data_IF_315257653851
#
_entry.id   IF_315257653851
#
_cell.length_a   1.000
_cell.length_b   1.000
_cell.length_c   1.000
_cell.angle_alpha   90.00
_cell.angle_beta   90.00
_cell.angle_gamma   90.00
#
_symmetry.space_group_name_H-M   'P 1'
#
loop_
_entity.id
_entity.type
_entity.pdbx_description
1 polymer ?
#
# COMPACT_ATOMS: atom_id res chain seq x y z
N UNK A 1 30.28 -27.03 -5.24
CA UNK A 1 28.54 -26.59 -4.30
C UNK A 1 28.68 -25.18 -5.36
N UNK A 2 27.36 -25.75 -5.80
CA UNK A 2 27.01 -24.51 -6.64
C UNK A 2 26.17 -23.61 -5.60
N UNK A 3 26.53 -22.44 -5.13
CA UNK A 3 25.17 -20.89 -4.51
C UNK A 3 24.40 -20.72 -5.70
N UNK A 4 23.31 -21.68 -5.58
CA UNK A 4 22.57 -21.10 -5.93
C UNK A 4 22.02 -19.54 -5.23
N UNK A 5 22.41 -18.20 -5.71
CA UNK A 5 22.23 -17.38 -5.23
C UNK A 5 20.44 -17.12 -4.53
N UNK A 6 19.90 -17.50 -3.57
CA UNK A 6 18.72 -17.45 -2.89
C UNK A 6 19.05 -16.21 -2.77
N UNK A 7 18.01 -15.50 -3.31
CA UNK A 7 17.46 -13.93 -3.25
C UNK A 7 17.01 -13.56 -1.68
N UNK A 8 17.75 -12.52 -1.26
CA UNK A 8 17.73 -12.37 0.04
C UNK A 8 16.33 -11.90 0.89
N UNK A 9 15.36 -11.41 -0.85
CA UNK A 9 14.36 -10.85 0.16
C UNK A 9 13.97 -9.20 -0.30
N UNK A 10 15.25 -8.50 -0.18
CA UNK A 10 15.80 -6.91 -0.81
C UNK A 10 15.55 -6.60 -2.33
N UNK A 11 15.53 -5.61 -2.08
CA UNK A 11 14.95 -4.56 -3.54
C UNK A 11 16.11 -3.78 -3.63
N UNK A 12 17.20 -2.89 -4.55
CA UNK A 12 17.44 -1.72 -4.73
C UNK A 12 16.63 -0.64 -5.05
N UNK A 13 16.85 0.46 -4.83
CA UNK A 13 15.95 1.71 -5.57
C UNK A 13 15.61 1.50 -6.66
N UNK A 14 16.23 1.02 -7.84
CA UNK A 14 16.19 1.12 -9.37
C UNK A 14 14.93 0.08 -9.69
N UNK A 15 14.90 -0.96 -8.82
CA UNK A 15 14.03 -1.88 -8.52
C UNK A 15 12.54 -1.58 -8.04
N UNK A 16 13.07 -0.91 -7.13
CA UNK A 16 11.70 -0.64 -6.07
C UNK A 16 10.92 0.85 -7.07
N UNK A 17 11.46 1.46 -7.80
CA UNK A 17 11.19 2.39 -8.58
C UNK A 17 10.54 2.07 -9.86
N UNK A 18 11.32 0.55 -10.36
CA UNK A 18 10.35 -0.47 -11.62
C UNK A 18 8.99 -1.09 -11.09
N UNK A 19 8.92 -1.39 -9.84
CA UNK A 19 8.09 -2.02 -8.97
C UNK A 19 6.87 -1.39 -9.05
N UNK A 20 7.05 0.28 -8.20
CA UNK A 20 6.44 0.99 -8.06
C UNK A 20 5.33 1.63 -10.02
N UNK A 21 6.38 1.79 -10.68
CA UNK A 21 5.73 1.99 -12.17
C UNK A 21 4.58 0.43 -11.92
N UNK A 22 5.24 -0.53 -11.51
CA UNK A 22 4.50 -1.92 -12.11
C UNK A 22 2.80 -1.59 -11.37
N UNK A 23 2.89 -1.01 -10.03
CA UNK A 23 1.95 -1.11 -8.82
C UNK A 23 0.97 0.18 -9.80
N UNK A 24 1.58 0.96 -9.57
CA UNK A 24 0.47 1.94 -10.94
C UNK A 24 -0.12 1.35 -11.93
N UNK A 25 0.66 1.03 -12.84
CA UNK A 25 -0.34 0.88 -13.87
C UNK A 25 -1.10 -0.28 -13.66
N UNK A 26 -1.14 -1.15 -12.71
CA UNK A 26 -1.72 -2.38 -12.04
C UNK A 26 -2.94 -1.79 -11.79
N UNK A 27 -2.67 -1.12 -10.80
CA UNK A 27 -3.41 -0.12 -9.94
C UNK A 27 -4.64 0.27 -11.00
N UNK A 28 -4.37 1.29 -11.41
CA UNK A 28 -5.22 1.98 -12.23
C UNK A 28 -6.41 1.02 -13.55
N UNK A 29 -5.39 0.16 -13.88
CA UNK A 29 -6.24 -1.18 -14.49
C UNK A 29 -7.45 -2.02 -13.87
N UNK A 30 -7.25 -1.94 -12.47
CA UNK A 30 -7.91 -2.76 -11.49
C UNK A 30 -9.04 -2.14 -10.73
N UNK A 31 -8.59 -0.75 -10.14
CA UNK A 31 -9.32 -0.05 -9.27
C UNK A 31 -9.40 1.43 -9.82
N UNK A 32 -9.94 1.87 -10.97
CA UNK A 32 -10.25 2.72 -11.99
C UNK A 32 -11.38 3.81 -11.08
N UNK A 33 -12.11 3.53 -10.49
CA UNK A 33 -12.90 4.18 -9.42
C UNK A 33 -12.52 5.14 -8.34
N UNK A 34 -11.41 4.15 -7.82
CA UNK A 34 -10.13 4.80 -6.56
C UNK A 34 -9.21 5.99 -7.23
N UNK A 35 -8.75 6.28 -6.09
CA UNK A 35 -7.89 7.55 -6.61
C UNK A 35 -6.37 6.86 -6.98
N UNK A 36 -5.39 7.40 -7.88
CA UNK A 36 -4.32 6.39 -8.48
C UNK A 36 -3.32 6.40 -7.71
N UNK A 37 -2.47 5.49 -8.13
CA UNK A 37 -1.15 5.78 -6.76
C UNK A 37 -0.23 6.61 -7.94
N UNK A 38 0.26 7.66 -7.02
CA UNK A 38 1.34 8.70 -8.10
C UNK A 38 2.93 8.83 -7.60
N UNK A 39 3.99 9.03 -8.55
CA UNK A 39 4.98 8.90 -8.29
C UNK A 39 5.39 10.83 -7.89
N UNK A 40 5.86 10.56 -6.92
CA UNK A 40 6.19 12.01 -6.40
C UNK A 40 8.00 12.15 -6.36
N UNK A 41 8.36 12.53 -7.36
CA UNK A 41 9.52 13.33 -7.33
C UNK A 41 10.05 14.20 -6.34
N UNK A 42 11.38 13.79 -5.04
CA UNK A 42 11.82 14.78 -4.48
C UNK A 42 12.88 15.02 -4.62
N UNK A 43 12.93 16.67 -4.54
CA UNK A 43 13.93 17.71 -4.97
C UNK A 43 14.86 17.69 -3.98
N UNK A 44 15.96 17.05 -4.91
CA UNK A 44 17.45 17.17 -3.71
C UNK A 44 17.97 18.50 -3.74
N UNK A 45 18.55 18.31 -2.10
CA UNK A 45 19.62 19.68 -1.86
C UNK A 45 20.83 19.60 -3.13
N UNK A 46 20.97 21.32 -3.33
CA UNK A 46 22.00 21.14 -4.14
C UNK A 46 23.10 20.67 -4.15
N UNK A 47 23.23 20.59 -3.07
CA UNK A 47 25.03 19.86 -2.61
C UNK A 47 24.83 17.99 -2.58
N UNK A 48 23.80 17.66 -3.08
CA UNK A 48 23.79 15.68 -3.32
C UNK A 48 23.66 15.44 -4.85
N UNK A 49 24.74 14.32 -5.18
CA UNK A 49 24.65 14.23 -6.51
C UNK A 49 23.96 14.06 -7.79
N UNK A 50 23.98 14.67 -8.44
CA UNK A 50 22.75 14.94 -9.82
C UNK A 50 22.04 13.89 -10.06
N UNK A 51 22.55 12.55 -9.87
CA UNK A 51 22.22 11.58 -11.17
C UNK A 51 21.26 10.22 -10.29
N UNK A 52 20.70 10.31 -9.55
CA UNK A 52 19.84 9.56 -8.62
C UNK A 52 18.80 10.66 -8.55
N UNK A 53 17.30 10.55 -9.22
CA UNK A 53 16.38 10.77 -9.09
C UNK A 53 15.44 9.88 -7.52
N UNK A 54 15.51 11.06 -6.25
CA UNK A 54 15.00 10.10 -5.61
C UNK A 54 13.37 10.52 -5.00
N UNK A 55 12.35 9.71 -4.79
CA UNK A 55 10.85 9.85 -4.99
C UNK A 55 10.11 8.61 -3.95
N UNK A 56 9.12 8.82 -4.17
CA UNK A 56 7.90 7.98 -3.05
C UNK A 56 6.54 7.53 -3.97
N UNK A 57 5.71 6.44 -3.84
CA UNK A 57 4.57 6.82 -4.67
C UNK A 57 3.11 7.34 -3.45
N UNK A 58 2.37 7.97 -3.85
CA UNK A 58 1.68 8.33 -2.88
C UNK A 58 0.20 8.06 -3.87
N UNK A 59 -0.93 8.12 -2.88
CA UNK A 59 -2.04 7.68 -2.88
C UNK A 59 -2.98 8.44 -1.74
N UNK A 60 -3.37 9.72 -2.04
CA UNK A 60 -4.21 10.79 -1.11
C UNK A 60 -5.51 10.69 -1.21
N UNK A 61 -6.38 11.08 -0.90
CA UNK A 61 -7.72 11.24 -0.66
C UNK A 61 -8.61 10.31 -0.81
N UNK A 62 -8.19 8.81 -0.25
CA UNK A 62 -8.93 7.36 -0.30
C UNK A 62 -9.42 7.21 0.69
N UNK A 63 -10.85 7.23 0.43
CA UNK A 63 -11.59 6.71 1.37
C UNK A 63 -12.08 5.40 1.87
N UNK A 64 -11.92 5.21 2.96
CA UNK A 64 -12.18 3.55 3.42
C UNK A 64 -13.32 3.92 4.60
N UNK A 65 -14.62 2.84 4.20
CA UNK A 65 -15.83 2.90 5.39
C UNK A 65 -15.47 2.11 6.56
N UNK A 66 -15.72 2.40 7.97
CA UNK A 66 -15.36 1.44 8.76
C UNK A 66 -16.16 0.75 9.06
N UNK A 67 -15.33 -0.82 9.38
CA UNK A 67 -16.41 -2.11 9.30
C UNK A 67 -17.02 -2.01 10.41
N UNK A 68 -18.34 -1.82 10.89
CA UNK A 68 -19.26 -1.71 12.32
C UNK A 68 -19.22 -3.25 12.04
N UNK A 69 -18.63 -3.85 13.95
CA UNK A 69 -18.52 -4.90 14.17
C UNK A 69 -20.28 -5.73 14.35
N UNK A 70 -20.26 -6.07 13.17
CA UNK A 70 -21.87 -6.91 13.14
C UNK A 70 -21.87 -7.64 11.56
N UNK A 71 -21.15 -8.98 10.97
CA UNK A 71 -20.94 -9.09 10.24
C UNK A 71 -21.50 -9.33 8.88
N UNK A 72 -20.82 -9.29 7.57
CA UNK A 72 -21.00 -9.71 6.55
C UNK A 72 -20.35 -9.64 5.51
N UNK A 73 -19.72 -10.30 4.89
CA UNK A 73 -18.91 -10.05 3.69
C UNK A 73 -19.93 -9.46 2.45
N UNK A 74 -20.29 -8.49 1.97
CA UNK A 74 -20.45 -7.66 1.22
C UNK A 74 -19.17 -7.17 0.09
N UNK A 75 -19.20 -7.03 -1.08
CA UNK A 75 -18.50 -6.63 -2.68
C UNK A 75 -18.78 -4.97 -2.05
N UNK A 76 -17.92 -4.51 -1.87
CA UNK A 76 -17.87 -3.07 -2.14
C UNK A 76 -18.04 -2.04 -3.34
N UNK A 77 -19.44 -2.44 -4.29
CA UNK A 77 -19.37 -1.78 -5.78
C UNK A 77 -20.80 -1.04 -5.25
N UNK A 78 -20.88 0.33 -3.97
CA UNK A 78 -22.04 0.94 -4.38
C UNK A 78 -21.64 2.39 -5.22
N UNK A 79 -22.76 2.60 -6.18
CA UNK A 79 -22.57 3.98 -6.74
C UNK A 79 -23.76 4.44 -6.52
N UNK A 80 -23.64 5.78 -5.41
CA UNK A 80 -24.60 6.65 -5.33
C UNK A 80 -24.76 7.41 -6.52
N UNK A 81 -26.48 7.24 -6.09
CA UNK A 81 -27.50 7.87 -6.96
C UNK A 81 -27.69 9.30 -6.61
N UNK A 82 -27.55 10.16 -6.43
CA UNK A 82 -27.68 11.65 -6.21
C UNK A 82 -29.47 11.85 -6.02
N UNK A 83 -29.98 11.98 -5.00
CA UNK A 83 -31.38 12.44 -4.65
C UNK A 83 -31.34 13.51 -3.66
N UNK A 84 -31.87 14.29 -3.72
CA UNK A 84 -31.65 15.50 -3.18
C UNK A 84 -32.36 15.50 -1.56
N UNK A 85 -31.52 15.57 -0.24
CA UNK A 85 -31.72 15.27 0.52
C UNK A 85 -31.97 16.89 1.63
N UNK A 86 -32.94 16.19 2.51
CA UNK A 86 -33.36 17.35 3.29
C UNK A 86 -32.83 17.88 4.58
N UNK A 87 -32.66 19.19 4.98
CA UNK A 87 -31.51 19.33 5.90
C UNK A 87 -31.65 19.34 7.63
N UNK A 88 -32.03 17.77 8.03
CA UNK A 88 -32.29 17.43 8.90
C UNK A 88 -31.87 16.15 9.49
N UNK A 89 -30.65 15.58 8.92
CA UNK A 89 -29.77 14.31 9.31
C UNK A 89 -29.32 13.88 11.06
N UNK A 90 -30.50 13.27 11.37
CA UNK A 90 -30.31 13.04 12.97
C UNK A 90 -29.02 12.01 12.34
N UNK A 91 -28.21 11.81 13.32
CA UNK A 91 -26.96 11.01 13.76
C UNK A 91 -27.65 9.29 13.48
N UNK A 92 -27.38 8.95 12.54
CA UNK A 92 -27.95 7.64 12.79
C UNK A 92 -26.83 6.63 13.27
N UNK A 93 -26.80 6.05 14.42
CA UNK A 93 -25.31 5.65 14.86
C UNK A 93 -25.39 4.27 13.93
N UNK A 94 -26.37 3.76 13.10
CA UNK A 94 -25.97 2.66 12.21
C UNK A 94 -25.18 3.27 10.93
N UNK A 95 -24.92 4.36 10.75
CA UNK A 95 -24.48 4.98 9.75
C UNK A 95 -22.47 4.29 9.31
N UNK A 96 -22.19 3.78 8.54
CA UNK A 96 -20.35 3.43 8.39
C UNK A 96 -19.91 4.92 8.30
N UNK A 97 -19.10 4.42 9.32
CA UNK A 97 -18.17 6.03 9.91
C UNK A 97 -16.98 5.75 8.67
N UNK A 98 -16.97 7.01 7.68
CA UNK A 98 -16.19 6.91 6.70
C UNK A 98 -14.87 7.82 7.05
N UNK A 99 -13.76 7.17 6.70
CA UNK A 99 -12.27 7.65 6.68
C UNK A 99 -11.93 8.04 5.54
N UNK A 100 -11.21 9.15 5.54
CA UNK A 100 -10.35 9.31 4.66
C UNK A 100 -8.64 9.17 4.62
N UNK A 101 -7.63 8.39 3.85
CA UNK A 101 -6.81 8.31 3.97
C UNK A 101 -5.76 8.66 2.89
N UNK A 102 -4.61 9.06 3.34
CA UNK A 102 -3.29 9.00 2.38
C UNK A 102 -1.79 8.12 2.97
N UNK A 103 -1.64 7.73 1.85
CA UNK A 103 -0.73 6.71 1.93
C UNK A 103 0.34 6.43 1.42
N UNK A 104 1.72 6.77 1.61
CA UNK A 104 2.92 6.77 0.88
C UNK A 104 3.58 5.85 1.19
N UNK A 105 4.46 4.70 -0.23
CA UNK A 105 5.31 4.10 -0.25
C UNK A 105 6.60 4.25 -0.81
N UNK A 106 7.25 4.29 0.94
CA UNK A 106 9.11 4.76 0.72
C UNK A 106 9.68 3.96 0.62
N UNK A 107 11.01 3.95 -0.27
CA UNK A 107 11.98 3.29 0.06
C UNK A 107 12.96 3.34 1.11
N UNK A 108 13.27 2.27 2.26
CA UNK A 108 13.85 2.31 3.03
C UNK A 108 15.72 2.13 2.26
N UNK A 109 16.63 2.71 2.63
CA UNK A 109 17.70 2.33 2.39
C UNK A 109 18.44 1.38 3.53
N UNK A 110 18.75 1.50 4.34
CA UNK A 110 18.56 0.86 5.54
C UNK A 110 18.63 -0.51 5.63
N UNK A 111 16.84 -0.65 5.06
CA UNK A 111 16.51 -2.27 5.39
C UNK A 111 16.49 -2.45 3.65
N UNK A 112 16.61 -2.15 2.85
CA UNK A 112 16.83 -1.99 1.31
C UNK A 112 15.35 -2.61 0.51
N UNK A 113 14.12 -2.18 1.43
CA UNK A 113 12.82 -2.68 1.64
C UNK A 113 12.05 -1.57 1.23
N UNK A 114 10.64 -1.40 0.71
CA UNK A 114 9.12 -0.63 0.66
C UNK A 114 9.01 -0.41 2.48
N UNK A 115 8.58 0.90 2.67
CA UNK A 115 7.91 1.19 3.88
C UNK A 115 6.50 1.97 3.68
N UNK A 116 5.61 1.80 4.55
CA UNK A 116 4.24 2.40 4.32
C UNK A 116 4.05 3.38 5.18
N UNK A 117 3.77 4.62 4.61
CA UNK A 117 3.78 5.84 5.68
C UNK A 117 2.32 5.68 5.58
N UNK A 118 1.15 6.14 6.12
CA UNK A 118 0.04 6.69 6.32
C UNK A 118 -0.49 7.85 7.37
N UNK A 119 -1.82 8.25 6.44
CA UNK A 119 -2.57 9.54 7.75
C UNK A 119 -3.78 9.24 7.62
N UNK A 120 -4.49 9.11 8.80
CA UNK A 120 -6.42 9.09 8.79
C UNK A 120 -6.98 10.30 8.91
N UNK A 121 -8.03 10.17 8.80
CA UNK A 121 -8.95 11.70 9.08
C UNK A 121 -10.22 10.89 8.98
N UNK A 122 -11.04 11.87 10.04
CA UNK A 122 -12.20 11.66 10.33
C UNK A 122 -12.71 12.65 9.40
N UNK A 123 -14.48 12.68 8.79
CA UNK A 123 -14.82 13.97 8.20
C UNK A 123 -15.17 14.64 8.17
N UNK A 124 -14.48 15.41 9.62
CA UNK A 124 -14.57 16.66 9.39
C UNK A 124 -13.04 17.73 9.98
N UNK A 125 -12.00 16.79 8.94
CA UNK A 125 -10.75 17.09 8.72
C UNK A 125 -9.45 16.40 10.24
N UNK A 126 -10.20 16.45 11.23
CA UNK A 126 -8.99 15.93 11.95
C UNK A 126 -8.35 14.88 12.14
N UNK A 127 -7.23 14.44 12.62
CA UNK A 127 -6.39 12.75 12.26
C UNK A 127 -6.79 12.01 13.15
N UNK A 128 -6.80 10.99 12.52
CA UNK A 128 -7.28 9.78 13.20
C UNK A 128 -6.13 8.85 14.30
N UNK A 129 -6.34 9.08 15.20
CA UNK A 129 -5.96 8.42 16.63
C UNK A 129 -5.32 6.94 16.33
N UNK A 130 -4.51 6.20 16.71
CA UNK A 130 -4.28 4.80 16.71
C UNK A 130 -5.02 4.10 16.98
N UNK A 131 -6.01 4.35 18.15
CA UNK A 131 -7.37 4.07 18.29
C UNK A 131 -8.45 3.59 17.54
N UNK A 132 -8.56 4.92 16.59
CA UNK A 132 -9.43 5.15 15.75
C UNK A 132 -9.17 4.26 14.48
N UNK A 133 -7.98 4.28 13.94
CA UNK A 133 -7.60 3.38 13.26
C UNK A 133 -7.52 1.96 13.32
N UNK A 134 -7.22 1.49 15.04
CA UNK A 134 -7.44 0.02 15.35
C UNK A 134 -8.94 -0.22 15.74
N UNK A 135 -10.21 0.57 15.53
CA UNK A 135 -11.21 0.57 15.13
C UNK A 135 -11.76 -0.04 14.21
N UNK A 136 -11.34 0.47 13.04
CA UNK A 136 -12.03 0.85 11.61
C UNK A 136 -11.38 -0.59 10.78
N UNK A 137 -10.19 -1.26 11.68
CA UNK A 137 -9.86 -2.53 10.93
C UNK A 137 -10.78 -3.51 11.49
N UNK A 138 -10.95 -4.43 10.38
CA UNK A 138 -11.72 -6.02 10.51
C UNK A 138 -10.93 -6.72 11.59
N UNK A 139 -11.67 -7.74 12.09
CA UNK A 139 -10.88 -8.64 13.64
C UNK A 139 -9.78 -9.30 13.13
N UNK A 140 -9.93 -9.34 12.12
CA UNK A 140 -8.80 -10.36 11.26
C UNK A 140 -7.09 -9.45 11.05
N UNK A 141 -7.53 -8.61 10.51
CA UNK A 141 -6.40 -7.41 10.68
C UNK A 141 -5.98 -6.78 11.87
N UNK A 142 -7.09 -6.36 12.57
CA UNK A 142 -6.61 -6.15 14.00
C UNK A 142 -5.71 -7.48 14.72
N UNK A 143 -6.39 -8.79 14.75
CA UNK A 143 -5.58 -10.02 15.34
C UNK A 143 -3.78 -9.76 14.59
N UNK A 144 -3.95 -9.92 12.95
CA UNK A 144 -2.22 -9.44 12.56
C UNK A 144 -1.85 -8.54 13.15
N UNK A 145 -2.35 -7.23 13.23
CA UNK A 145 -1.32 -6.06 13.72
C UNK A 145 -1.00 -6.25 14.96
N UNK A 146 -2.03 -6.78 15.89
CA UNK A 146 -1.83 -7.02 17.34
C UNK A 146 -0.75 -8.29 17.75
N UNK A 147 -0.85 -9.49 17.08
CA UNK A 147 0.07 -11.03 17.38
C UNK A 147 1.40 -10.73 16.35
N UNK A 148 1.08 -10.11 14.85
CA UNK A 148 2.41 -10.26 14.06
C UNK A 148 3.84 -9.34 14.62
N UNK A 149 4.69 -9.68 14.71
CA UNK A 149 5.73 -9.50 14.78
C UNK A 149 6.42 -8.57 13.76
N UNK A 150 5.41 -8.86 12.81
CA UNK A 150 6.17 -7.86 11.35
C UNK A 150 5.44 -6.92 10.96
N UNK A 151 4.26 -6.34 11.30
CA UNK A 151 3.70 -5.64 11.24
C UNK A 151 3.10 -4.90 12.40
N UNK A 152 4.08 -4.22 13.05
CA UNK A 152 3.88 -3.19 14.55
C UNK A 152 3.75 -1.83 13.50
N UNK A 153 2.92 -1.27 14.20
CA UNK A 153 2.59 0.37 13.83
C UNK A 153 3.60 1.70 14.82
N UNK A 154 4.04 2.47 14.49
CA UNK A 154 4.60 3.36 15.28
C UNK A 154 4.31 5.05 14.42
N UNK A 155 5.18 5.86 14.74
CA UNK A 155 5.22 7.30 14.40
C UNK A 155 6.69 7.84 13.88
N UNK A 156 6.77 7.89 13.10
CA UNK A 156 7.96 8.94 12.14
C UNK A 156 7.97 10.24 11.73
N UNK A 157 8.75 10.62 11.34
CA UNK A 157 8.60 11.33 10.72
C UNK A 157 9.31 11.05 8.69
N UNK A 158 8.16 11.52 8.26
CA UNK A 158 7.58 11.37 6.46
C UNK A 158 9.45 12.13 6.30
N UNK A 159 10.17 11.21 5.13
CA UNK A 159 11.62 11.33 4.95
C UNK A 159 11.97 12.47 3.74
N UNK A 160 10.66 12.97 3.44
CA UNK A 160 10.28 14.06 2.49
C UNK A 160 9.30 15.40 2.59
N UNK A 161 8.91 15.12 4.00
CA UNK A 161 8.09 16.00 4.30
C UNK A 161 8.00 16.51 5.47
N UNK A 162 8.92 16.47 6.03
CA UNK A 162 9.32 16.85 7.84
C UNK A 162 7.81 17.05 8.45
N UNK A 163 6.94 16.02 8.49
CA UNK A 163 5.92 15.88 9.54
C UNK A 163 6.01 14.49 10.04
N UNK A 164 5.05 14.28 11.12
CA UNK A 164 5.09 13.12 11.81
C UNK A 164 4.06 11.98 10.55
N UNK A 165 4.12 10.76 10.64
CA UNK A 165 3.39 9.71 9.80
C UNK A 165 3.05 9.08 10.51
N UNK A 166 2.41 8.02 10.61
CA UNK A 166 2.07 6.27 10.71
C UNK A 166 2.64 5.58 10.21
N UNK A 167 3.40 4.50 10.65
CA UNK A 167 4.17 3.82 9.93
C UNK A 167 4.01 2.69 10.51
N UNK A 168 3.96 1.52 9.15
CA UNK A 168 4.74 -0.04 9.71
C UNK A 168 6.22 -0.67 9.58
N UNK A 169 6.79 -0.66 10.48
CA UNK A 169 8.17 -0.78 10.82
C UNK A 169 8.44 -1.71 10.20
N UNK A 170 9.29 -1.95 8.69
CA UNK A 170 10.24 -2.44 8.09
C UNK A 170 11.04 -3.53 8.61
N UNK A 171 10.65 -4.39 9.83
CA UNK A 171 11.18 -5.27 10.59
C UNK A 171 11.17 -6.57 9.49
N UNK A 172 11.74 -7.26 9.21
CA UNK A 172 11.23 -8.74 8.75
C UNK A 172 10.34 -8.71 7.08
N UNK A 173 10.37 -7.46 6.71
CA UNK A 173 9.87 -7.43 4.87
C UNK A 173 10.37 -8.08 4.17
N UNK A 174 11.91 -8.02 4.41
CA UNK A 174 12.87 -8.67 3.34
C UNK A 174 12.29 -10.44 3.74
N UNK A 175 12.62 -11.03 5.05
CA UNK A 175 12.60 -12.48 5.20
C UNK A 175 11.07 -12.53 4.66
N UNK A 176 10.08 -11.84 4.95
CA UNK A 176 8.82 -12.45 4.14
C UNK A 176 8.47 -12.12 2.82
N UNK A 177 9.15 -11.14 2.34
CA UNK A 177 8.95 -10.82 1.17
C UNK A 177 9.90 -12.26 0.44
N UNK A 178 10.89 -12.52 0.85
CA UNK A 178 11.96 -14.12 0.40
C UNK A 178 10.55 -15.11 0.39
N UNK A 179 10.32 -15.64 1.55
CA UNK A 179 9.40 -16.08 1.86
C UNK A 179 8.46 -16.67 0.72
N UNK A 180 7.36 -15.40 -0.36
CA UNK A 180 6.86 -15.37 -0.86
C UNK A 180 7.44 -15.93 -2.17
N UNK A 181 8.30 -15.62 -2.98
CA UNK A 181 9.04 -15.83 -3.69
C UNK A 181 10.19 -17.34 -3.39
N UNK A 182 9.78 -17.50 -2.78
CA UNK A 182 11.15 -19.17 -2.50
C UNK A 182 10.43 -20.20 -3.42
N UNK A 183 9.03 -20.55 -3.85
CA UNK A 183 9.03 -21.45 -4.64
C UNK A 183 9.21 -21.25 -6.00
N UNK A 184 8.97 -20.33 -6.84
CA UNK A 184 9.72 -19.53 -7.66
C UNK A 184 10.95 -19.15 -8.51
N UNK A 185 11.47 -20.30 -8.04
CA UNK A 185 12.47 -20.85 -8.42
C UNK A 185 13.21 -20.96 -10.36
N UNK A 186 11.85 -20.77 -10.42
CA UNK A 186 12.10 -20.69 -12.34
C UNK A 186 11.20 -19.16 -12.89
N UNK A 187 11.04 -18.59 -12.05
CA UNK A 187 10.36 -17.05 -12.25
C UNK A 187 11.88 -16.11 -12.49
N UNK A 188 11.58 -15.49 -13.94
CA UNK A 188 12.82 -14.63 -13.74
C UNK A 188 12.33 -14.01 -13.01
N UNK A 189 14.21 -12.99 -12.49
CA UNK A 189 14.15 -11.75 -11.55
C UNK A 189 13.16 -10.62 -11.80
N UNK A 190 12.97 -10.54 -13.18
CA UNK A 190 12.10 -8.86 -13.57
C UNK A 190 10.87 -9.41 -13.16
N UNK A 191 10.33 -10.28 -13.09
CA UNK A 191 8.89 -10.70 -13.06
C UNK A 191 8.38 -10.62 -11.22
N UNK A 192 9.68 -10.42 -10.52
CA UNK A 192 9.69 -10.53 -8.74
C UNK A 192 9.85 -8.97 -8.92
N UNK A 193 10.70 -8.23 -9.29
CA UNK A 193 10.33 -7.22 -9.25
C UNK A 193 8.85 -6.23 -9.63
N UNK A 194 8.77 -6.49 -10.65
CA UNK A 194 7.23 -6.36 -11.14
C UNK A 194 5.98 -6.53 -10.05
N UNK A 195 6.01 -8.04 -9.39
CA UNK A 195 5.08 -8.07 -8.68
C UNK A 195 5.14 -7.74 -6.88
N UNK A 196 7.13 -7.54 -7.06
CA UNK A 196 7.30 -7.13 -5.37
C UNK A 196 6.31 -5.94 -4.73
N UNK A 197 6.06 -4.90 -5.34
CA UNK A 197 5.16 -3.83 -4.69
C UNK A 197 4.21 -4.55 -4.54
N UNK A 198 3.19 -5.33 -5.37
CA UNK A 198 2.28 -5.37 -5.41
C UNK A 198 1.60 -7.20 -4.41
N UNK A 199 2.47 -7.73 -3.80
CA UNK A 199 2.69 -8.79 -3.04
C UNK A 199 2.47 -8.27 -2.17
N UNK A 200 3.43 -7.42 -1.73
CA UNK A 200 3.82 -6.56 -0.50
C UNK A 200 2.69 -5.81 -0.13
N UNK A 201 2.22 -4.94 -0.67
CA UNK A 201 1.00 -4.20 -0.77
C UNK A 201 -0.29 -4.54 0.18
N UNK A 202 -0.49 -5.89 -0.85
CA UNK A 202 -1.68 -6.93 -0.28
C UNK A 202 -1.55 -7.26 0.72
N UNK A 203 -0.35 -7.17 1.70
CA UNK A 203 -0.41 -7.59 3.21
C UNK A 203 -0.21 -6.50 4.18
N UNK A 204 0.66 -5.55 3.61
CA UNK A 204 0.36 -4.38 4.75
C UNK A 204 -0.76 -3.29 4.48
N UNK A 205 -1.24 -3.58 3.36
CA UNK A 205 -2.44 -2.64 3.51
C UNK A 205 -3.38 -3.12 4.25
N UNK A 206 -3.81 -4.31 3.88
CA UNK A 206 -4.55 -4.84 4.81
C UNK A 206 -4.63 -4.43 6.59
N UNK A 207 -3.89 -4.43 7.35
CA UNK A 207 -3.85 -4.06 8.39
C UNK A 207 -3.60 -3.07 8.81
N UNK A 208 -3.82 -1.96 7.57
CA UNK A 208 -4.34 -0.21 7.17
C UNK A 208 -5.57 0.35 6.66
N UNK A 209 -6.32 -0.88 6.56
CA UNK A 209 -7.94 -1.28 5.56
C UNK A 209 -7.70 -1.07 4.18
N UNK A 210 -6.35 -0.63 3.39
CA UNK A 210 -5.86 -0.96 1.93
C UNK A 210 -5.80 -1.85 1.53
N UNK A 211 -7.16 -2.53 0.57
CA UNK A 211 -7.48 -3.32 -0.08
C UNK A 211 -6.70 -3.83 -1.25
N UNK A 212 -6.03 -4.38 -1.84
CA UNK A 212 -5.27 -4.60 -3.18
C UNK A 212 -6.08 -5.93 -3.79
N UNK A 213 -6.70 -5.55 -5.06
CA UNK A 213 -7.77 -6.33 -5.71
C UNK A 213 -6.58 -8.01 -5.93
N UNK A 214 -7.38 -8.77 -6.29
CA UNK A 214 -6.78 -9.96 -5.99
C UNK A 214 -5.99 -10.08 -7.85
N UNK A 215 -6.57 -9.75 -8.89
CA UNK A 215 -6.80 -9.49 -9.85
C UNK A 215 -5.10 -9.18 -10.20
N UNK A 216 -4.68 -7.72 -9.06
CA UNK A 216 -3.36 -7.43 -9.45
C UNK A 216 -2.34 -8.67 -9.10
N UNK A 217 -2.90 -9.47 -8.56
CA UNK A 217 -2.02 -10.91 -7.72
C UNK A 217 -1.39 -11.46 -8.93
N UNK A 218 -2.59 -11.68 -10.09
CA UNK A 218 -2.21 -12.37 -10.95
C UNK A 218 -1.22 -12.39 -11.92
N UNK A 219 0.32 -13.02 -12.03
CA UNK A 219 0.82 -12.58 -13.16
C UNK A 219 0.42 -12.31 -14.69
N UNK A 220 0.67 -11.23 -14.95
CA UNK A 220 -0.18 -10.89 -15.92
C UNK A 220 0.88 -11.25 -17.59
N UNK A 221 0.33 -12.35 -17.96
CA UNK A 221 0.58 -12.68 -19.60
C UNK A 221 0.76 -11.43 -19.98
N UNK A 222 1.49 -10.55 -19.96
CA UNK A 222 1.82 -9.29 -21.11
C UNK A 222 2.39 -10.22 -22.23
N UNK A 223 1.63 -10.45 -23.48
CA UNK A 223 2.28 -10.96 -24.75
C UNK A 223 2.73 -9.83 -25.00
N UNK A 224 4.39 -9.73 -25.29
CA UNK A 224 5.03 -8.79 -25.87
C UNK A 224 4.45 -8.20 -27.22
N UNK A 225 4.77 -6.46 -27.36
CA UNK A 225 4.21 -5.93 -27.81
C UNK A 225 5.23 -6.14 -29.69
N UNK A 226 4.85 -6.82 -30.30
CA UNK A 226 5.41 -7.07 -31.85
C UNK A 226 6.54 -8.39 -31.69
N UNK A 227 5.59 -9.57 -31.60
CA UNK A 227 5.70 -10.58 -32.63
C UNK A 227 5.40 -10.29 -34.35
N UNK A 228 5.80 -9.81 -35.07
CA UNK A 228 5.89 -9.29 -36.36
C UNK A 228 5.87 -10.88 -37.28
N UNK A 229 4.88 -11.82 -37.64
CA UNK A 229 5.55 -12.13 -38.72
C UNK A 229 5.48 -11.69 -40.22
#
# INVERSE_FOLDING_TARGET
>A
MGLCSSWDGTISYSEFFDAARALSEKWKLSNSACPPWTWICCKKPFWVSLHEEQGYLSLENFYCCSISKEGSYHDQSQSFGEEPVDDAALDDPCAPEVHQYDFHIVYSASYRVPVLFFRGYHCDGQPLTVDDIEKGLPANALKTLKESKWTFMTREEHPYLNRPWYTLHACGTSEWMKLMFSDSSSTQHGAVVEQYLVSWLSVVGQVVGLQVPLEMLKSSNLKPPFSSD
#
